data_IF_285300862909
#
_entry.id   IF_285300862909
#
_cell.length_a   1.000
_cell.length_b   1.000
_cell.length_c   1.000
_cell.angle_alpha   90.00
_cell.angle_beta   90.00
_cell.angle_gamma   90.00
#
_symmetry.space_group_name_H-M   'P 1'
#
loop_
_entity.id
_entity.type
_entity.pdbx_description
1 polymer ?
#
# COMPACT_ATOMS: atom_id res chain seq x y z
N UNK A 1 72.22 14.90 9.07
CA UNK A 1 72.76 15.93 9.45
C UNK A 1 72.84 17.02 8.27
N UNK A 2 72.08 18.02 7.70
CA UNK A 2 71.82 19.23 8.33
C UNK A 2 72.42 19.75 7.40
N UNK A 3 71.25 21.08 7.14
CA UNK A 3 71.82 22.79 6.30
C UNK A 3 71.88 22.48 4.78
N UNK A 4 71.20 23.28 4.14
CA UNK A 4 70.49 24.16 4.70
C UNK A 4 69.97 25.43 3.07
N UNK A 5 68.69 25.96 3.49
CA UNK A 5 67.60 27.11 2.96
C UNK A 5 68.83 27.73 1.71
N UNK A 6 67.76 28.22 0.95
CA UNK A 6 68.16 29.67 -0.29
C UNK A 6 66.46 29.78 -0.64
N UNK A 7 66.71 31.02 -0.18
CA UNK A 7 64.95 31.72 -0.46
C UNK A 7 65.56 32.45 -1.91
N UNK A 8 64.49 32.69 -2.71
CA UNK A 8 64.48 33.76 -3.88
C UNK A 8 63.36 34.06 -4.22
N UNK A 9 62.99 35.39 -3.52
CA UNK A 9 61.92 36.02 -3.63
C UNK A 9 61.54 36.75 -4.97
N UNK A 10 60.43 36.78 -5.88
CA UNK A 10 60.50 38.37 -6.75
C UNK A 10 58.95 38.31 -6.68
N UNK A 11 58.42 39.32 -6.98
CA UNK A 11 56.77 40.06 -7.39
C UNK A 11 56.87 40.02 -8.28
N UNK A 12 55.75 39.94 -9.40
CA UNK A 12 55.32 41.04 -10.62
C UNK A 12 53.81 41.16 -9.59
N UNK A 13 53.07 42.32 -10.20
CA UNK A 13 51.67 42.70 -9.57
C UNK A 13 51.07 43.57 -10.31
N UNK A 14 49.68 43.63 -10.91
CA UNK A 14 48.75 44.48 -11.53
C UNK A 14 49.53 44.82 -13.28
N UNK A 15 48.52 44.29 -14.23
CA UNK A 15 47.28 45.12 -14.39
C UNK A 15 46.30 44.89 -15.63
N UNK A 16 44.93 44.46 -15.57
CA UNK A 16 44.22 45.84 -14.97
C UNK A 16 42.36 45.41 -15.37
N UNK A 17 41.45 45.25 -14.47
CA UNK A 17 40.28 46.10 -14.88
C UNK A 17 39.65 46.75 -15.96
N UNK A 18 38.58 46.38 -16.86
CA UNK A 18 37.15 46.09 -15.47
C UNK A 18 36.12 45.35 -16.24
N UNK A 19 35.28 45.12 -15.80
CA UNK A 19 34.00 44.87 -16.07
C UNK A 19 32.69 44.92 -14.99
N UNK A 20 32.32 46.13 -14.69
CA UNK A 20 30.97 46.44 -13.90
C UNK A 20 30.47 45.48 -12.44
N UNK A 21 30.50 46.08 -11.37
CA UNK A 21 29.47 45.58 -10.08
C UNK A 21 27.88 45.06 -9.95
N UNK A 22 27.96 44.26 -9.23
CA UNK A 22 26.70 44.49 -8.62
C UNK A 22 26.88 43.49 -7.08
N UNK A 23 26.80 44.41 -6.03
CA UNK A 23 26.81 43.68 -4.82
C UNK A 23 25.74 42.83 -4.24
N UNK A 24 25.41 42.23 -3.28
CA UNK A 24 24.90 41.94 -2.18
C UNK A 24 25.02 40.84 -1.38
N UNK A 25 25.82 40.67 -0.60
CA UNK A 25 25.55 40.33 0.92
C UNK A 25 24.73 38.57 1.08
N UNK A 26 25.74 37.64 1.20
CA UNK A 26 25.16 36.76 2.62
C UNK A 26 26.87 35.80 2.71
N UNK A 27 27.10 36.00 3.92
CA UNK A 27 28.30 35.11 4.46
C UNK A 27 26.80 33.94 5.32
N UNK A 28 27.06 32.91 4.68
CA UNK A 28 26.79 31.38 5.67
C UNK A 28 27.78 30.34 5.18
N UNK A 29 28.76 30.10 5.58
CA UNK A 29 29.59 28.54 5.24
C UNK A 29 29.12 27.92 6.43
N UNK A 30 28.13 27.40 7.09
CA UNK A 30 28.11 26.35 8.13
C UNK A 30 26.43 25.85 8.02
N UNK A 31 26.56 24.78 7.03
CA UNK A 31 25.67 23.74 7.24
C UNK A 31 25.44 22.72 6.92
N UNK A 32 26.70 22.14 6.91
CA UNK A 32 27.09 20.55 6.32
C UNK A 32 26.72 19.24 7.92
N UNK A 33 25.70 18.82 7.42
CA UNK A 33 25.00 17.30 7.66
C UNK A 33 24.26 18.66 9.20
N UNK A 34 22.80 17.72 9.02
CA UNK A 34 21.84 16.40 9.36
C UNK A 34 21.35 15.93 8.44
N UNK A 35 21.18 14.92 8.50
CA UNK A 35 20.02 13.75 7.52
C UNK A 35 19.13 13.72 8.45
N UNK A 36 18.17 14.92 7.88
CA UNK A 36 17.01 14.16 7.91
C UNK A 36 16.16 13.60 6.95
N UNK A 37 16.74 12.24 6.50
CA UNK A 37 15.89 11.28 5.80
C UNK A 37 14.94 11.54 6.64
N UNK A 38 13.61 12.41 6.10
CA UNK A 38 11.96 11.77 7.01
C UNK A 38 11.84 10.25 6.22
N UNK A 39 11.69 9.28 7.54
CA UNK A 39 11.67 8.10 6.53
C UNK A 39 10.17 8.64 5.96
N UNK A 40 10.24 8.22 4.30
CA UNK A 40 9.18 8.73 3.29
C UNK A 40 8.12 7.84 3.48
N UNK A 41 7.06 7.97 4.33
CA UNK A 41 5.53 7.15 4.83
C UNK A 41 5.06 7.16 3.18
N UNK A 42 4.99 6.06 3.32
CA UNK A 42 4.53 5.30 1.30
C UNK A 42 3.13 6.19 1.28
N UNK A 43 2.47 6.44 -0.17
CA UNK A 43 1.51 7.13 0.01
C UNK A 43 0.31 6.76 0.37
N UNK A 44 -0.73 7.24 1.48
CA UNK A 44 -1.47 6.27 1.88
C UNK A 44 -2.72 5.63 0.86
N UNK A 45 -2.73 4.73 1.49
CA UNK A 45 -3.48 3.50 0.58
C UNK A 45 -5.13 3.99 1.19
N UNK A 46 -6.22 4.20 -0.17
CA UNK A 46 -7.80 4.31 0.33
C UNK A 46 -8.10 3.15 0.45
N UNK A 47 -8.41 2.64 1.51
CA UNK A 47 -9.05 1.53 2.35
C UNK A 47 -10.39 1.22 1.29
N UNK A 48 -11.17 1.96 1.15
CA UNK A 48 -12.54 1.95 0.21
C UNK A 48 -12.37 1.48 -0.82
N UNK A 49 -11.60 1.67 -1.53
CA UNK A 49 -10.79 1.47 -2.78
C UNK A 49 -10.37 -0.08 -3.02
N UNK A 50 -9.28 0.00 -1.96
CA UNK A 50 -8.57 -0.91 -1.76
C UNK A 50 -9.16 -2.63 -1.23
N UNK A 51 -10.41 -2.20 -0.75
CA UNK A 51 -11.45 -3.56 -0.25
C UNK A 51 -11.96 -3.56 -1.13
N UNK A 52 -12.80 -2.83 -1.86
CA UNK A 52 -13.72 -2.86 -3.22
C UNK A 52 -12.63 -3.85 -4.24
N UNK A 53 -11.78 -3.34 -4.78
CA UNK A 53 -11.09 -4.35 -5.52
C UNK A 53 -10.40 -5.74 -5.11
N UNK A 54 -9.90 -5.50 -4.07
CA UNK A 54 -10.03 -6.90 -3.21
C UNK A 54 -11.31 -8.06 -3.34
N UNK A 55 -12.56 -7.37 -3.01
CA UNK A 55 -13.71 -7.98 -3.11
C UNK A 55 -13.85 -8.71 -4.50
N UNK A 56 -14.06 -7.54 -5.29
CA UNK A 56 -14.17 -7.63 -6.79
C UNK A 56 -13.29 -9.20 -7.72
N UNK A 57 -11.98 -9.11 -6.82
CA UNK A 57 -11.13 -10.50 -7.38
C UNK A 57 -11.61 -11.58 -6.33
N UNK A 58 -11.80 -11.30 -5.42
CA UNK A 58 -12.72 -12.46 -4.43
C UNK A 58 -13.98 -12.92 -5.49
N UNK A 59 -14.99 -11.57 -5.57
CA UNK A 59 -16.04 -12.80 -5.68
C UNK A 59 -15.74 -13.13 -7.47
N UNK A 60 -14.68 -12.75 -8.21
CA UNK A 60 -14.32 -13.63 -9.26
C UNK A 60 -13.81 -15.16 -9.21
N UNK A 61 -12.74 -15.07 -7.96
CA UNK A 61 -12.37 -16.01 -7.56
C UNK A 61 -13.54 -17.57 -7.09
N UNK A 62 -14.14 -17.27 -6.40
CA UNK A 62 -15.33 -17.43 -6.35
C UNK A 62 -16.40 -17.92 -7.11
N UNK A 63 -16.93 -17.00 -7.83
CA UNK A 63 -17.59 -17.61 -9.22
C UNK A 63 -16.81 -18.88 -10.11
N UNK A 64 -15.43 -18.64 -9.90
CA UNK A 64 -15.15 -19.55 -11.18
C UNK A 64 -14.89 -20.81 -10.09
N UNK A 65 -14.92 -21.04 -8.72
CA UNK A 65 -14.46 -22.12 -8.27
C UNK A 65 -15.97 -22.50 -8.11
N UNK A 66 -17.46 -21.73 -8.07
CA UNK A 66 -18.67 -22.31 -8.38
C UNK A 66 -18.34 -23.17 -9.42
N UNK A 67 -18.16 -22.35 -10.76
CA UNK A 67 -18.39 -23.10 -11.93
C UNK A 67 -17.95 -24.57 -11.95
N UNK A 68 -16.98 -24.46 -11.40
CA UNK A 68 -15.90 -26.08 -11.67
C UNK A 68 -16.93 -27.02 -10.60
N UNK A 69 -17.57 -26.46 -9.28
CA UNK A 69 -18.36 -27.20 -8.94
C UNK A 69 -19.58 -27.68 -9.23
N UNK A 70 -20.23 -26.68 -9.85
CA UNK A 70 -21.23 -26.98 -10.72
C UNK A 70 -21.32 -28.23 -11.67
N UNK A 71 -20.01 -28.53 -12.38
CA UNK A 71 -19.89 -29.21 -12.94
C UNK A 71 -19.39 -30.39 -12.52
N UNK A 72 -18.61 -31.13 -11.64
CA UNK A 72 -18.61 -31.50 -10.78
C UNK A 72 -20.04 -32.49 -10.05
N UNK A 73 -20.98 -31.47 -10.11
CA UNK A 73 -22.54 -32.05 -9.66
C UNK A 73 -23.04 -32.11 -10.52
N UNK A 74 -23.45 -32.18 -11.69
CA UNK A 74 -23.75 -32.50 -13.07
C UNK A 74 -22.98 -33.38 -13.44
N UNK A 75 -21.58 -33.97 -13.24
CA UNK A 75 -20.92 -35.08 -13.07
C UNK A 75 -21.73 -36.14 -12.40
N UNK A 76 -22.41 -36.19 -11.30
CA UNK A 76 -22.91 -36.75 -10.22
C UNK A 76 -22.46 -36.54 -9.00
N UNK A 77 -20.95 -35.67 -8.72
CA UNK A 77 -20.88 -35.39 -7.26
C UNK A 77 -22.13 -34.54 -6.70
N UNK A 78 -23.44 -35.47 -5.99
CA UNK A 78 -24.18 -34.40 -4.87
C UNK A 78 -23.82 -33.88 -3.73
N UNK A 79 -22.54 -34.11 -3.03
CA UNK A 79 -22.01 -33.80 -2.30
C UNK A 79 -21.48 -32.69 -2.32
N UNK A 80 -20.94 -31.79 -3.38
CA UNK A 80 -20.41 -30.41 -3.42
C UNK A 80 -22.06 -29.21 -3.20
N UNK A 81 -23.04 -29.54 -2.99
CA UNK A 81 -23.91 -28.56 -3.23
C UNK A 81 -23.53 -27.92 -2.02
N UNK A 82 -23.54 -28.23 -0.76
CA UNK A 82 -23.16 -27.25 0.29
C UNK A 82 -22.28 -26.08 0.07
N UNK A 83 -21.00 -26.77 -0.74
CA UNK A 83 -19.62 -25.79 -0.84
C UNK A 83 -20.41 -24.79 -2.25
N UNK A 84 -21.18 -25.43 -3.63
CA UNK A 84 -22.19 -24.14 -4.49
C UNK A 84 -22.78 -23.33 -3.10
N UNK A 85 -23.85 -23.84 -2.34
CA UNK A 85 -24.53 -22.48 -1.69
C UNK A 85 -23.80 -21.83 -0.71
N UNK A 86 -22.99 -22.43 -0.24
CA UNK A 86 -22.01 -21.70 0.89
C UNK A 86 -20.97 -20.22 -0.23
N UNK A 87 -20.30 -20.81 -1.14
CA UNK A 87 -19.85 -20.34 -2.03
C UNK A 87 -21.11 -18.75 -2.79
N UNK A 88 -22.10 -19.35 -2.69
CA UNK A 88 -23.23 -18.35 -3.72
C UNK A 88 -23.58 -17.16 -1.94
N UNK A 89 -23.96 -17.44 -1.08
CA UNK A 89 -24.32 -16.86 0.18
C UNK A 89 -22.88 -16.00 0.47
N UNK A 90 -21.62 -16.34 0.49
CA UNK A 90 -20.30 -15.17 0.35
C UNK A 90 -20.23 -14.48 -0.70
N UNK A 91 -20.21 -14.97 -2.13
CA UNK A 91 -20.72 -14.02 -3.50
C UNK A 91 -21.93 -13.01 -3.22
N UNK A 92 -22.95 -13.20 -2.53
CA UNK A 92 -23.98 -12.28 -2.12
C UNK A 92 -23.57 -11.08 -0.89
N UNK A 93 -22.95 -11.74 0.23
CA UNK A 93 -22.10 -11.07 1.15
C UNK A 93 -21.00 -9.89 0.43
N UNK A 94 -20.10 -10.64 -0.18
CA UNK A 94 -19.21 -9.48 -0.99
C UNK A 94 -19.74 -8.46 -1.76
N UNK A 95 -20.68 -8.59 -2.33
CA UNK A 95 -21.36 -7.72 -3.39
C UNK A 95 -21.99 -6.79 -2.59
N UNK A 96 -22.96 -6.70 -1.66
CA UNK A 96 -23.22 -5.91 -0.83
C UNK A 96 -22.49 -5.01 -0.01
N UNK A 97 -21.08 -5.37 0.43
CA UNK A 97 -19.95 -4.91 1.14
C UNK A 97 -19.42 -4.28 -0.51
N UNK A 98 -19.49 -4.16 -1.15
CA UNK A 98 -18.65 -3.96 -2.38
C UNK A 98 -19.85 -2.32 -2.81
N UNK A 99 -20.67 -2.62 -2.88
CA UNK A 99 -22.20 -1.19 -2.92
C UNK A 99 -22.09 -0.83 -2.22
N UNK A 100 -21.19 -0.99 -0.46
CA UNK A 100 -21.17 -0.02 0.89
C UNK A 100 -20.31 0.55 0.64
N UNK A 101 -19.06 0.15 0.01
CA UNK A 101 -17.46 0.92 0.22
C UNK A 101 -18.06 1.89 -0.97
N UNK A 102 -19.08 1.43 -2.02
CA UNK A 102 -18.74 3.13 -3.18
C UNK A 102 -20.04 4.39 -2.28
N UNK A 103 -20.45 3.84 -1.16
CA UNK A 103 -20.98 5.17 -0.33
C UNK A 103 -20.03 5.92 0.86
N UNK A 104 -18.98 5.02 1.10
CA UNK A 104 -18.30 5.52 1.64
C UNK A 104 -17.52 6.96 0.87
N UNK A 105 -17.29 7.81 1.80
CA UNK A 105 -17.03 9.52 1.74
C UNK A 105 -15.66 9.26 0.78
N UNK A 106 -14.89 10.07 -0.33
CA UNK A 106 -14.10 10.11 -0.73
C UNK A 106 -12.89 10.71 0.85
N UNK A 107 -11.59 9.93 1.01
CA UNK A 107 -11.12 10.96 2.16
C UNK A 107 -10.38 12.52 1.56
N UNK A 108 -10.37 12.63 2.09
CA UNK A 108 -9.53 14.00 2.19
C UNK A 108 -8.16 13.56 1.70
N UNK A 109 -7.79 14.73 1.52
CA UNK A 109 -6.10 14.89 1.06
C UNK A 109 -5.89 15.11 -0.01
N UNK A 110 -4.35 14.90 -0.33
CA UNK A 110 -3.88 14.59 -1.61
C UNK A 110 -3.98 13.27 -2.44
N UNK A 111 -4.50 13.11 -3.36
CA UNK A 111 -4.87 11.69 -4.02
C UNK A 111 -3.71 10.83 -4.10
N UNK A 112 -4.13 9.90 -2.94
CA UNK A 112 -2.86 8.93 -2.21
C UNK A 112 -3.00 7.80 -3.98
N UNK A 113 -2.04 6.88 -3.66
CA UNK A 113 -1.76 6.35 -4.93
C UNK A 113 -3.07 5.61 -5.22
N UNK A 114 -3.41 5.67 -6.60
CA UNK A 114 -4.55 4.96 -7.39
C UNK A 114 -4.47 3.62 -6.97
N UNK A 115 -5.80 3.23 -6.75
CA UNK A 115 -5.45 2.02 -6.48
C UNK A 115 -5.63 0.97 -7.37
N UNK A 116 -4.86 -0.37 -6.81
CA UNK A 116 -4.36 -1.19 -7.98
C UNK A 116 -5.39 -1.26 -9.14
N UNK A 117 -5.49 -0.84 -10.44
CA UNK A 117 -7.06 -1.13 -11.08
C UNK A 117 -7.26 -2.20 -11.06
N UNK A 118 -8.46 -2.76 -10.52
CA UNK A 118 -9.19 -3.77 -10.64
C UNK A 118 -8.79 -4.31 -11.81
N UNK A 119 -8.26 -5.76 -12.43
CA UNK A 119 -7.72 -5.72 -13.70
C UNK A 119 -9.02 -6.02 -14.88
N UNK A 120 -9.00 -4.95 -15.45
CA UNK A 120 -10.08 -4.45 -16.43
C UNK A 120 -9.75 -5.05 -17.75
N UNK A 121 -10.26 -6.20 -17.62
CA UNK A 121 -10.48 -7.21 -18.86
C UNK A 121 -9.35 -6.85 -20.54
N UNK A 122 -8.68 -8.11 -20.24
CA UNK A 122 -8.05 -8.87 -21.56
C UNK A 122 -8.18 -10.26 -21.25
N UNK A 123 -8.63 -10.68 -21.98
CA UNK A 123 -9.15 -12.73 -21.88
C UNK A 123 -7.56 -13.43 -21.85
N UNK A 124 -6.23 -12.82 -21.33
CA UNK A 124 -5.22 -13.49 -21.08
C UNK A 124 -3.86 -13.68 -20.53
N UNK A 125 -4.46 -12.84 -19.25
CA UNK A 125 -3.65 -13.35 -17.69
C UNK A 125 -4.28 -13.11 -16.47
N UNK A 126 -3.37 -13.87 -15.74
CA UNK A 126 -3.64 -14.15 -14.62
C UNK A 126 -3.53 -13.41 -13.49
N UNK A 127 -3.96 -11.79 -13.96
CA UNK A 127 -3.77 -10.19 -13.25
C UNK A 127 -4.06 -10.29 -12.01
N UNK A 128 -3.83 -11.06 -10.83
CA UNK A 128 -4.22 -10.96 -9.64
C UNK A 128 -3.28 -9.16 -9.29
N UNK A 129 -4.29 -7.88 -9.02
CA UNK A 129 -3.54 -6.99 -8.86
C UNK A 129 -3.14 -7.05 -7.29
N UNK A 130 -1.98 -7.14 -7.04
CA UNK A 130 -0.44 -6.84 -6.05
C UNK A 130 -0.88 -5.57 -5.54
N UNK A 131 -0.95 -5.17 -4.16
CA UNK A 131 -0.48 -3.82 -3.44
C UNK A 131 1.01 -4.21 -2.96
N UNK A 132 1.64 -3.30 -3.09
CA UNK A 132 2.92 -3.42 -2.13
C UNK A 132 2.72 -2.47 -0.57
N UNK A 133 3.20 -3.49 -0.08
CA UNK A 133 3.36 -3.22 1.62
C UNK A 133 5.17 -2.83 2.13
N UNK A 134 5.06 -2.16 2.86
CA UNK A 134 6.14 -1.71 3.52
C UNK A 134 6.57 -1.93 4.85
N UNK A 135 7.30 -1.84 5.19
CA UNK A 135 7.51 -1.80 7.09
C UNK A 135 6.30 -0.77 7.61
N UNK A 136 6.13 0.01 6.85
CA UNK A 136 4.97 0.70 7.71
C UNK A 136 3.85 1.60 6.76
N UNK A 137 3.16 0.79 5.71
CA UNK A 137 1.82 1.17 4.98
C UNK A 137 1.06 1.41 6.09
N UNK A 138 -0.02 3.20 5.52
CA UNK A 138 -1.15 3.35 5.96
C UNK A 138 -1.90 3.30 4.93
N UNK A 139 -3.11 2.99 5.85
CA UNK A 139 -4.50 2.56 4.78
C UNK A 139 -5.94 3.61 5.54
N UNK A 140 -5.78 4.26 4.76
CA UNK A 140 -7.13 5.36 5.04
C UNK A 140 -8.26 4.73 4.88
N UNK A 141 -8.88 4.47 6.33
CA UNK A 141 -10.56 3.67 6.36
C UNK A 141 -11.79 4.48 6.52
N UNK A 142 -11.80 5.47 6.45
CA UNK A 142 -13.03 6.20 6.68
C UNK A 142 -13.81 5.95 7.91
N UNK A 143 -14.98 6.67 8.13
CA UNK A 143 -15.91 6.50 9.59
C UNK A 143 -16.81 5.15 9.31
N UNK A 144 -16.79 4.47 8.24
CA UNK A 144 -17.86 3.52 8.61
C UNK A 144 -17.07 2.27 8.43
N UNK A 145 -15.55 2.19 8.31
CA UNK A 145 -15.04 0.79 8.43
C UNK A 145 -14.06 0.55 9.31
N UNK A 146 -14.29 -0.42 10.18
CA UNK A 146 -13.40 -0.94 11.87
C UNK A 146 -12.64 -1.96 11.05
N UNK A 147 -11.55 -2.09 11.63
CA UNK A 147 -10.56 -3.21 11.10
C UNK A 147 -10.27 -4.13 12.83
N UNK A 148 -11.10 -5.32 12.53
CA UNK A 148 -10.88 -6.05 13.88
C UNK A 148 -9.94 -6.99 13.68
N UNK A 149 -9.68 -7.42 12.45
CA UNK A 149 -8.06 -8.52 12.84
C UNK A 149 -7.37 -7.78 11.18
N UNK A 150 -6.37 -8.58 11.14
CA UNK A 150 -5.49 -8.24 9.96
C UNK A 150 -4.55 -9.63 9.83
N UNK A 151 -4.75 -11.06 9.11
CA UNK A 151 -3.47 -11.99 9.13
C UNK A 151 -2.81 -11.41 7.77
N UNK A 152 -1.46 -11.57 7.77
CA UNK A 152 -0.63 -11.75 6.07
C UNK A 152 0.09 -13.31 6.12
N UNK A 153 -0.07 -13.98 5.53
CA UNK A 153 0.11 -15.28 4.84
C UNK A 153 1.09 -15.05 3.85
N UNK A 154 2.48 -15.92 3.88
CA UNK A 154 2.79 -15.73 2.73
C UNK A 154 3.06 -16.65 1.28
N UNK A 155 3.44 -16.75 0.39
CA UNK A 155 3.20 -18.06 -0.60
C UNK A 155 3.62 -19.25 -0.14
N UNK A 156 3.57 -19.66 0.93
CA UNK A 156 3.70 -21.02 1.55
C UNK A 156 2.73 -21.47 2.42
N UNK A 157 1.88 -20.26 2.63
CA UNK A 157 0.46 -20.19 3.48
C UNK A 157 0.50 -19.95 5.08
N UNK A 158 1.98 -19.80 5.19
CA UNK A 158 2.93 -19.72 6.91
C UNK A 158 2.34 -18.09 7.15
N UNK A 159 2.00 -18.17 8.44
CA UNK A 159 2.24 -16.71 8.86
C UNK A 159 2.78 -16.17 8.98
N UNK A 160 2.93 -14.40 8.76
CA UNK A 160 4.39 -14.11 8.88
C UNK A 160 4.24 -12.68 10.04
N UNK A 161 5.07 -12.35 10.59
CA UNK A 161 5.14 -11.45 11.79
C UNK A 161 4.21 -10.02 10.93
N UNK A 162 3.15 -10.10 11.75
CA UNK A 162 2.10 -8.52 11.42
C UNK A 162 1.52 -8.24 12.76
N UNK A 163 1.69 -6.85 13.08
CA UNK A 163 1.26 -5.55 13.74
C UNK A 163 0.19 -4.54 13.27
N UNK A 164 -0.82 -4.17 13.70
CA UNK A 164 -1.77 -3.19 13.22
C UNK A 164 -2.14 -2.47 14.43
N UNK A 165 -1.79 -1.09 14.19
CA UNK A 165 -2.45 0.15 15.19
C UNK A 165 -3.62 1.20 14.32
N UNK A 166 -4.75 1.37 14.93
CA UNK A 166 -5.70 2.60 14.38
C UNK A 166 -4.72 3.45 14.79
N UNK A 167 -5.04 5.16 13.80
CA UNK A 167 -3.85 6.04 14.26
C UNK A 167 -5.29 7.29 13.50
N UNK A 168 -5.26 8.63 13.29
CA UNK A 168 -5.47 9.03 12.49
C UNK A 168 -4.25 9.71 11.85
N UNK A 169 -5.15 10.14 10.60
CA UNK A 169 -4.42 10.91 9.53
C UNK A 169 -4.18 12.10 9.63
N UNK A 170 -3.25 13.27 8.87
CA UNK A 170 -3.24 14.51 8.79
C UNK A 170 -4.23 15.04 8.69
N UNK A 171 -5.60 14.93 8.30
CA UNK A 171 -7.12 15.32 8.10
C UNK A 171 -7.81 14.77 9.46
N UNK A 172 -7.45 14.13 9.93
CA UNK A 172 -7.72 13.52 11.35
C UNK A 172 -8.72 12.25 10.87
N UNK A 173 -8.59 11.89 9.20
CA UNK A 173 -9.45 10.30 9.10
C UNK A 173 -9.27 9.10 10.31
N UNK A 174 -9.87 8.57 10.65
CA UNK A 174 -9.64 6.74 10.70
C UNK A 174 -8.87 6.19 9.65
N UNK A 175 -7.77 6.15 10.29
CA UNK A 175 -6.64 5.22 9.40
C UNK A 175 -5.65 3.69 10.53
N UNK A 176 -5.55 3.26 9.46
CA UNK A 176 -4.52 1.86 9.59
C UNK A 176 -3.15 2.01 9.65
N UNK A 177 -2.22 2.02 10.80
CA UNK A 177 -0.37 1.59 10.12
C UNK A 177 -0.58 0.41 10.52
N UNK A 178 -0.27 -0.44 9.25
CA UNK A 178 0.12 -1.80 9.70
C UNK A 178 1.86 -1.97 9.06
N UNK A 179 2.55 -2.99 10.09
CA UNK A 179 4.05 -3.34 10.03
C UNK A 179 4.06 -4.79 9.65
N UNK A 180 4.58 -5.05 9.14
CA UNK A 180 4.56 -6.69 8.79
C UNK A 180 6.05 -7.09 8.31
N UNK A 181 6.31 -8.21 8.70
CA UNK A 181 7.48 -8.73 7.87
C UNK A 181 7.50 -9.71 6.39
N UNK A 182 6.87 -9.34 5.48
CA UNK A 182 6.70 -10.09 4.63
C UNK A 182 7.46 -9.57 3.41
N UNK A 183 8.12 -10.45 2.90
CA UNK A 183 9.90 -10.78 2.30
C UNK A 183 8.83 -11.21 0.81
N UNK A 184 8.49 -10.51 -0.46
CA UNK A 184 7.87 -11.24 -1.88
C UNK A 184 6.29 -11.55 -1.51
N UNK A 185 5.76 -12.22 -2.22
CA UNK A 185 4.00 -12.38 -2.63
C UNK A 185 3.25 -13.42 -1.26
N UNK A 186 2.63 -12.57 -0.71
CA UNK A 186 1.45 -12.81 -0.13
C UNK A 186 0.14 -12.98 -0.37
N UNK A 187 -1.18 -13.28 0.77
CA UNK A 187 -2.05 -12.71 0.84
C UNK A 187 -2.38 -12.07 2.33
N UNK A 188 -3.53 -10.59 2.69
CA UNK A 188 -3.03 -10.22 3.48
C UNK A 188 -4.82 -10.66 4.05
N UNK A 189 -4.98 -11.06 5.17
CA UNK A 189 -6.68 -11.41 5.51
C UNK A 189 -6.98 -10.11 5.98
N UNK A 190 -7.64 -9.16 5.77
CA UNK A 190 -8.20 -8.05 6.44
C UNK A 190 -9.54 -8.47 7.05
N UNK A 191 -10.30 -8.80 8.54
CA UNK A 191 -11.51 -8.74 9.14
C UNK A 191 -12.06 -7.38 9.10
N UNK A 192 -12.73 -7.01 8.82
CA UNK A 192 -13.78 -5.43 8.67
C UNK A 192 -14.96 -5.78 9.39
N UNK A 193 -15.26 -4.52 10.24
CA UNK A 193 -16.47 -5.02 10.91
C UNK A 193 -17.24 -3.41 10.52
N UNK A 194 -18.38 -3.72 9.97
CA UNK A 194 -19.45 -2.70 8.52
C UNK A 194 -20.73 -2.78 9.23
N UNK A 195 -21.28 -1.78 8.94
CA UNK A 195 -22.87 -1.84 9.36
C UNK A 195 -23.55 -2.76 8.47
N UNK A 196 -23.48 -2.78 7.20
CA UNK A 196 -24.26 -3.38 5.95
C UNK A 196 -24.08 -4.94 6.33
N UNK A 197 -22.66 -5.35 6.03
CA UNK A 197 -22.50 -7.63 6.31
C UNK A 197 -22.20 -7.64 8.07
N UNK A 198 -22.08 -7.07 8.58
CA UNK A 198 -21.31 -7.31 10.08
C UNK A 198 -19.90 -7.76 9.81
N UNK A 199 -19.56 -8.66 10.22
CA UNK A 199 -17.77 -9.23 10.14
C UNK A 199 -18.21 -9.58 8.61
N UNK A 200 -16.60 -9.22 7.87
CA UNK A 200 -16.09 -9.72 6.53
C UNK A 200 -14.81 -9.68 6.67
N UNK A 201 -14.17 -10.21 5.81
CA UNK A 201 -12.94 -11.14 5.84
C UNK A 201 -12.69 -11.12 4.35
N UNK A 202 -11.90 -10.15 3.88
CA UNK A 202 -11.17 -9.81 2.33
C UNK A 202 -9.61 -10.19 2.48
N UNK A 203 -9.54 -10.85 1.55
CA UNK A 203 -8.42 -11.47 1.11
C UNK A 203 -8.02 -10.63 0.29
N UNK A 204 -6.72 -10.00 0.11
CA UNK A 204 -6.05 -8.89 -0.23
C UNK A 204 -5.01 -9.73 -0.87
N UNK A 205 -4.16 -9.86 -2.14
CA UNK A 205 -3.15 -9.94 -2.37
C UNK A 205 -1.47 -8.78 -2.12
N UNK A 206 -0.63 -9.49 -2.08
CA UNK A 206 0.35 -8.25 -0.89
C UNK A 206 1.96 -8.96 -1.54
N UNK A 207 2.39 -7.94 -1.72
CA UNK A 207 3.59 -7.56 -1.76
C UNK A 207 4.67 -7.18 -0.89
N UNK A 208 5.77 -7.65 -0.28
CA UNK A 208 6.44 -7.22 1.00
C UNK A 208 7.81 -6.77 0.12
N UNK A 209 8.06 -5.60 0.41
CA UNK A 209 9.39 -4.79 -0.25
C UNK A 209 10.58 -4.81 0.77
#
# INVERSE_FOLDING_TARGET
MKKMTVLTLFLTVATLVSCSNHETTEDDLTSVNSKTSKDQADEPIYGHQFYYASAEIEINRLKLQKTKLVAEFENGNKGVMEQIENIQKEIEKLKRFNESLLYIKRPLGSKGPMPPKPCLVDDRSNCIPQQNLSPNTVIVLGEELMVANILVKNNKEESVDTSFKSIEDEYGQSALQLKTSLEGEGIMYTTLKTKVVGEITIPTPVVGL
#
